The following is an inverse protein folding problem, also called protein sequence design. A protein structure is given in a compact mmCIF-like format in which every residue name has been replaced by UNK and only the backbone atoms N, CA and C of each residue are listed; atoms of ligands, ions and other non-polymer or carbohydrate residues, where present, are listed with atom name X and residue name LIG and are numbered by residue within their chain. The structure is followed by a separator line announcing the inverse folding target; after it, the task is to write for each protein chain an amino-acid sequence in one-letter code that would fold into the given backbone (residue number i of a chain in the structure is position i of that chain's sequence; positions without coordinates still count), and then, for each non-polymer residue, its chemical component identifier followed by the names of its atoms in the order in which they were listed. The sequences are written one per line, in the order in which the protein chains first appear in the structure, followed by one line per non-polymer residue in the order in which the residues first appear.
data_IF_169659881078
#
_entry.id   IF_169659881078
#
_cell.length_a   1.000
_cell.length_b   1.000
_cell.length_c   1.000
_cell.angle_alpha   90.00
_cell.angle_beta   90.00
_cell.angle_gamma   90.00
#
_symmetry.space_group_name_H-M   'P 1'
#
loop_
_entity.id
_entity.type
_entity.pdbx_description
1 polymer ?
#
# COMPACT_ATOMS: atom_id res chain seq x y z
N UNK A 1 27.28 -11.58 -28.23
CA UNK A 1 26.30 -10.65 -27.09
C UNK A 1 25.81 -11.48 -26.17
N UNK A 2 25.87 -11.30 -25.11
CA UNK A 2 25.71 -12.52 -24.16
C UNK A 2 24.81 -12.19 -23.62
N UNK A 3 23.50 -12.94 -23.54
CA UNK A 3 22.16 -13.05 -23.24
C UNK A 3 22.41 -13.28 -21.17
N UNK A 4 22.37 -11.76 -20.91
CA UNK A 4 22.13 -11.76 -19.12
C UNK A 4 20.93 -12.41 -19.06
N UNK A 5 20.89 -13.40 -17.94
CA UNK A 5 19.87 -13.78 -17.05
C UNK A 5 19.14 -13.19 -16.77
N UNK A 6 17.83 -12.69 -17.15
CA UNK A 6 17.03 -11.81 -15.98
C UNK A 6 16.11 -12.80 -15.34
N UNK A 7 16.66 -12.81 -14.15
CA UNK A 7 15.55 -13.61 -13.35
C UNK A 7 14.40 -12.84 -12.06
N UNK A 8 13.08 -13.34 -12.48
CA UNK A 8 11.94 -12.73 -12.71
C UNK A 8 11.49 -12.42 -11.32
N UNK A 9 12.48 -13.05 -10.34
CA UNK A 9 12.85 -13.12 -8.72
C UNK A 9 13.25 -11.68 -8.35
N UNK A 10 13.91 -10.94 -9.13
CA UNK A 10 14.21 -9.97 -8.72
C UNK A 10 13.12 -8.38 -9.13
N UNK A 11 12.14 -8.76 -9.96
CA UNK A 11 11.71 -7.61 -10.88
C UNK A 11 10.37 -8.17 -10.19
N UNK A 12 10.01 -8.92 -9.44
CA UNK A 12 8.45 -9.41 -8.89
C UNK A 12 8.38 -8.75 -8.21
N UNK A 13 6.82 -8.15 -7.44
CA UNK A 13 6.70 -7.47 -6.20
C UNK A 13 6.98 -8.53 -5.20
N UNK A 14 7.68 -8.88 -3.97
CA UNK A 14 7.45 -9.63 -3.20
C UNK A 14 6.33 -9.67 -2.24
N UNK A 15 5.00 -10.08 -2.66
CA UNK A 15 4.03 -10.43 -2.03
C UNK A 15 3.88 -11.05 -0.42
N UNK A 16 3.05 -11.17 0.29
CA UNK A 16 3.30 -11.89 1.78
C UNK A 16 1.52 -12.59 1.90
N UNK A 17 1.26 -13.91 1.62
CA UNK A 17 0.04 -14.46 1.87
C UNK A 17 -0.68 -13.72 0.68
N UNK A 18 -0.02 -13.65 -0.47
CA UNK A 18 -1.09 -12.62 -1.32
C UNK A 18 -1.73 -11.47 -1.57
N UNK A 19 -1.47 -10.34 -0.10
CA UNK A 19 -1.53 -9.39 0.12
C UNK A 19 -0.21 -8.67 -0.05
N UNK A 20 0.01 -7.38 0.34
CA UNK A 20 1.20 -6.44 -0.07
C UNK A 20 2.10 -6.94 1.56
N UNK A 21 3.09 -7.04 1.77
CA UNK A 21 3.99 -7.65 2.77
C UNK A 21 3.67 -6.66 3.81
N UNK A 22 4.20 -5.45 3.31
CA UNK A 22 4.21 -4.37 5.00
C UNK A 22 2.80 -4.55 5.82
N UNK A 23 1.99 -4.11 5.13
CA UNK A 23 0.41 -4.32 5.54
C UNK A 23 -0.11 -5.55 6.53
N UNK A 24 0.60 -6.31 6.15
CA UNK A 24 0.34 -7.37 6.36
C UNK A 24 1.26 -8.25 8.05
N UNK A 25 2.36 -8.02 7.37
CA UNK A 25 3.51 -8.16 9.04
C UNK A 25 2.89 -6.96 9.84
N UNK A 26 2.66 -5.88 9.85
CA UNK A 26 2.04 -4.79 10.75
C UNK A 26 0.56 -5.26 11.38
N UNK A 27 -0.28 -5.76 10.74
CA UNK A 27 -1.68 -6.22 10.76
C UNK A 27 -1.20 -7.45 12.60
N UNK A 28 -0.48 -8.57 11.60
CA UNK A 28 0.35 -9.73 12.47
C UNK A 28 0.97 -8.89 13.55
N UNK A 29 1.89 -8.05 13.87
CA UNK A 29 2.60 -7.37 14.79
C UNK A 29 2.22 -7.19 15.74
N UNK A 30 0.57 -5.79 15.29
CA UNK A 30 -0.29 -5.56 15.83
C UNK A 30 -0.77 -6.47 16.59
N UNK A 31 -1.57 -7.36 16.55
CA UNK A 31 -2.28 -9.00 17.21
C UNK A 31 -1.25 -9.65 18.10
N UNK A 32 -0.48 -9.76 17.50
CA UNK A 32 0.52 -10.47 18.65
C UNK A 32 1.33 -9.59 20.00
N UNK A 33 1.36 -7.89 19.57
CA UNK A 33 1.57 -7.06 20.65
C UNK A 33 0.39 -7.11 21.52
N UNK A 34 -0.90 -7.25 21.19
CA UNK A 34 -2.34 -6.96 21.89
C UNK A 34 -2.72 -8.20 22.85
N UNK A 35 -2.14 -9.34 22.52
CA UNK A 35 -2.53 -10.56 23.27
C UNK A 35 -1.09 -10.55 24.02
N UNK A 36 0.06 -10.31 23.49
CA UNK A 36 1.07 -10.12 24.94
C UNK A 36 0.93 -9.14 25.64
N UNK A 37 0.18 -8.43 25.53
CA UNK A 37 -0.29 -7.10 26.03
C UNK A 37 -1.18 -7.11 27.63
N UNK A 38 -2.22 -8.18 27.24
CA UNK A 38 -2.95 -8.40 28.00
C UNK A 38 -3.52 -10.24 27.69
N UNK A 39 -2.83 -10.97 28.63
CA UNK A 39 -3.17 -12.29 28.62
C UNK A 39 -4.81 -12.64 29.39
N UNK A 40 -5.53 -12.11 28.92
CA UNK A 40 -7.28 -12.08 29.20
C UNK A 40 -7.78 -12.63 27.91
N UNK A 41 -8.19 -13.89 28.08
CA UNK A 41 -9.35 -15.06 27.37
C UNK A 41 -10.09 -14.05 26.13
N UNK A 42 -10.24 -13.14 26.74
CA UNK A 42 -11.72 -12.07 26.13
C UNK A 42 -11.08 -11.01 25.51
N UNK A 43 -9.26 -10.84 25.83
CA UNK A 43 -8.21 -10.19 24.53
C UNK A 43 -8.10 -10.70 23.55
N UNK A 44 -7.60 -11.84 23.94
CA UNK A 44 -7.42 -13.36 22.81
C UNK A 44 -7.95 -13.21 21.76
N UNK A 45 -9.65 -13.72 21.99
CA UNK A 45 -10.76 -13.74 20.71
C UNK A 45 -11.10 -12.41 20.40
N UNK A 46 -10.79 -11.40 21.00
CA UNK A 46 -11.13 -10.10 20.34
C UNK A 46 -9.93 -10.18 19.52
N UNK A 47 -8.99 -10.25 19.59
CA UNK A 47 -7.38 -9.93 18.71
C UNK A 47 -7.86 -10.99 17.76
N UNK A 48 -8.19 -12.47 17.67
CA UNK A 48 -8.52 -13.06 17.04
C UNK A 48 -9.20 -12.29 15.92
N UNK A 49 -10.13 -12.44 16.40
CA UNK A 49 -11.43 -11.36 15.19
C UNK A 49 -10.97 -10.36 14.44
N UNK A 50 -10.31 -9.57 15.05
CA UNK A 50 -9.25 -8.00 14.41
C UNK A 50 -8.79 -8.90 13.41
N UNK A 51 -7.90 -9.94 13.76
CA UNK A 51 -7.27 -10.24 12.66
C UNK A 51 -7.49 -10.54 11.37
N UNK A 52 -8.69 -11.79 11.92
CA UNK A 52 -9.72 -12.04 10.66
C UNK A 52 -10.05 -10.80 9.83
N UNK A 53 -10.79 -10.61 10.69
CA UNK A 53 -11.93 -8.97 9.59
C UNK A 53 -10.53 -8.42 9.24
N UNK A 54 -9.00 -8.00 9.89
CA UNK A 54 -8.54 -6.98 8.97
C UNK A 54 -8.07 -7.81 7.68
N UNK A 55 -7.51 -8.73 8.30
CA UNK A 55 -6.53 -9.83 6.92
C UNK A 55 -7.82 -10.39 6.09
N UNK A 56 -8.91 -10.14 5.98
CA UNK A 56 -9.96 -9.97 4.80
C UNK A 56 -10.57 -8.53 3.87
N UNK A 57 -10.06 -7.32 5.00
CA UNK A 57 -9.89 -6.15 4.04
C UNK A 57 -8.56 -6.31 3.30
N UNK A 58 -7.38 -6.52 3.94
CA UNK A 58 -6.06 -6.55 3.24
C UNK A 58 -6.29 -7.71 1.81
N UNK A 59 -6.84 -8.85 2.21
CA UNK A 59 -7.15 -9.80 0.85
C UNK A 59 -8.13 -8.78 -0.69
N UNK A 60 -9.30 -8.18 -0.12
CA UNK A 60 -10.27 -7.25 -0.61
C UNK A 60 -9.63 -6.53 -1.47
N UNK A 61 -8.27 -5.60 -0.74
CA UNK A 61 -7.95 -4.34 -1.29
C UNK A 61 -6.61 -5.25 -2.30
N UNK A 62 -6.03 -6.24 -2.22
CA UNK A 62 -5.11 -6.80 -2.87
C UNK A 62 -5.62 -7.41 -4.18
N UNK A 63 -6.91 -7.84 -4.36
CA UNK A 63 -7.77 -8.54 -5.69
C UNK A 63 -7.97 -7.34 -6.30
N UNK A 64 -7.89 -5.67 -6.09
CA UNK A 64 -7.90 -4.61 -6.60
C UNK A 64 -6.74 -3.95 -7.03
N UNK A 65 -5.72 -3.94 -5.81
CA UNK A 65 -4.25 -3.23 -6.66
C UNK A 65 -3.36 -3.53 -5.01
N UNK A 66 -2.26 -4.69 -5.68
CA UNK A 66 -1.47 -4.56 -4.61
C UNK A 66 -0.77 -3.41 -4.36
N UNK A 67 -0.54 -2.41 -4.89
CA UNK A 67 0.58 -1.14 -4.86
C UNK A 67 -0.84 0.41 -4.20
N UNK A 68 -2.02 -0.27 -3.86
CA UNK A 68 -2.81 0.87 -3.43
C UNK A 68 -2.31 1.38 -2.10
N UNK A 69 -1.88 0.82 -1.05
CA UNK A 69 -1.48 1.50 -0.03
C UNK A 69 0.00 2.92 -0.44
N UNK A 70 0.54 2.29 -0.99
CA UNK A 70 2.01 3.29 -1.56
C UNK A 70 1.07 4.09 -2.40
N UNK A 71 0.18 3.81 -3.47
CA UNK A 71 -0.50 4.50 -4.93
C UNK A 71 -1.37 5.85 -3.32
N UNK A 72 -1.55 5.53 -2.22
CA UNK A 72 -2.60 6.51 -1.56
C UNK A 72 -1.68 7.38 -0.57
N UNK A 73 -0.57 6.75 0.50
CA UNK A 73 0.62 7.74 0.74
C UNK A 73 0.82 8.90 -0.08
N UNK A 74 1.40 8.20 -1.20
CA UNK A 74 1.91 9.42 -2.32
C UNK A 74 0.82 10.19 -2.80
N UNK A 75 -0.41 9.76 -3.16
CA UNK A 75 -1.59 10.59 -3.49
C UNK A 75 -2.08 11.86 -2.30
N UNK A 76 -1.61 11.29 -0.94
CA UNK A 76 -2.19 12.37 -0.10
C UNK A 76 -0.83 13.32 0.30
N UNK A 77 0.42 12.87 -0.18
CA UNK A 77 1.81 14.06 0.07
C UNK A 77 1.88 14.53 -1.13
N UNK A 78 1.46 14.16 -2.61
CA UNK A 78 1.89 15.38 -3.88
C UNK A 78 0.34 15.51 -3.94
N UNK A 79 -0.70 15.75 -2.93
CA UNK A 79 -2.35 16.38 -3.30
C UNK A 79 -2.14 17.37 -3.61
N UNK A 80 -1.23 18.15 -3.40
CA UNK A 80 -1.28 20.07 -3.80
C UNK A 80 -0.23 19.87 -4.66
N UNK A 81 0.57 19.12 -5.36
CA UNK A 81 0.90 19.36 -6.87
C UNK A 81 0.22 18.30 -7.75
N UNK A 82 -0.63 17.47 -7.28
CA UNK A 82 -2.12 16.91 -8.31
C UNK A 82 -2.95 17.85 -8.51
N UNK A 83 -3.51 18.38 -7.37
CA UNK A 83 -4.41 19.83 -8.20
C UNK A 83 -4.17 19.62 -9.15
N UNK A 84 -5.38 20.15 -10.06
CA UNK A 84 -4.80 20.92 -11.51
C UNK A 84 -4.69 22.33 -11.24
N UNK A 85 -3.47 22.74 -11.59
CA UNK A 85 -2.49 23.54 -11.57
C UNK A 85 -3.27 23.91 -13.20
N UNK A 86 -3.58 24.70 -12.94
CA UNK A 86 -4.39 25.90 -14.15
C UNK A 86 -2.81 26.29 -14.82
N UNK A 87 -2.87 25.61 -15.87
CA UNK A 87 -1.43 25.90 -16.62
C UNK A 87 -2.04 27.12 -17.18
N UNK A 88 -0.97 28.45 -16.59
CA UNK A 88 -1.58 29.88 -16.84
C UNK A 88 -0.88 30.09 -18.07
N UNK A 89 -1.65 30.00 -19.68
CA UNK A 89 -0.95 30.09 -20.82
C UNK A 89 -1.25 31.33 -20.82
N UNK A 90 -1.48 32.77 -20.49
CA UNK A 90 -0.85 33.61 -20.59
C UNK A 90 0.39 34.29 -19.93
N UNK A 91 1.15 33.56 -20.89
CA UNK A 91 2.39 34.38 -21.21
C UNK A 91 2.45 34.90 -22.61
N UNK A 92 2.25 35.76 -22.89
CA UNK A 92 1.61 36.80 -24.01
C UNK A 92 2.72 36.33 -24.91
N UNK A 93 2.45 36.24 -26.45
CA UNK A 93 3.29 36.83 -27.75
C UNK A 93 3.76 35.82 -28.60
N UNK A 94 2.45 35.28 -29.62
CA UNK A 94 2.68 34.72 -30.63
C UNK A 94 2.21 36.19 -31.37
N UNK A 95 2.91 37.20 -31.73
CA UNK A 95 2.49 38.49 -32.65
C UNK A 95 2.87 37.67 -33.69
N UNK A 96 1.69 37.29 -34.41
CA UNK A 96 1.51 36.90 -36.06
C UNK A 96 1.89 38.20 -37.07
N UNK A 97 3.26 37.92 -37.61
CA UNK A 97 3.65 39.03 -38.70
C UNK A 97 2.91 38.48 -39.70
#
# INVERSE_FOLDING_TARGET
MNRHQIYKALIQKQTFLGCERSLCMFLILICIALVLSSADILVSLMSGCLFICGFYLLRIMSEHDLMLSKVYLKQLKYAAFYLAQGRNLNNGGWKKK
#
